data_IF_537809733148
#
_entry.id   IF_537809733148
#
_cell.length_a   1.000
_cell.length_b   1.000
_cell.length_c   1.000
_cell.angle_alpha   90.00
_cell.angle_beta   90.00
_cell.angle_gamma   90.00
#
_symmetry.space_group_name_H-M   'P 1'
#
loop_
_entity.id
_entity.type
_entity.pdbx_description
1 polymer ?
#
# COMPACT_ATOMS: atom_id res chain seq x y z
N UNK A 1 3.08 -88.28 25.02
CA UNK A 1 2.01 -88.95 25.48
C UNK A 1 0.14 -88.10 25.41
N UNK A 2 0.22 -87.72 24.48
CA UNK A 2 -1.72 -88.19 24.38
C UNK A 2 -2.27 -86.68 24.63
N UNK A 3 -3.39 -86.25 24.64
CA UNK A 3 -4.44 -86.30 23.01
C UNK A 3 -5.08 -85.30 23.13
N UNK A 4 -5.49 -84.59 22.09
CA UNK A 4 -6.60 -84.76 21.49
C UNK A 4 -7.55 -84.05 21.64
N UNK A 5 -8.28 -82.95 21.50
CA UNK A 5 -9.22 -83.09 20.42
C UNK A 5 -10.45 -82.28 20.87
N UNK A 6 -10.82 -81.70 19.70
CA UNK A 6 -12.58 -80.86 19.70
C UNK A 6 -12.95 -79.63 20.71
N UNK A 7 -13.66 -78.74 20.67
CA UNK A 7 -14.42 -78.83 19.03
C UNK A 7 -15.15 -77.73 18.58
N UNK A 8 -15.36 -77.69 17.76
CA UNK A 8 -16.01 -76.87 17.13
C UNK A 8 -17.48 -75.85 17.24
N UNK A 9 -17.75 -75.52 16.47
CA UNK A 9 -19.05 -74.39 15.70
C UNK A 9 -19.33 -73.41 17.49
N UNK A 10 -19.49 -72.41 17.32
CA UNK A 10 -20.44 -71.14 17.13
C UNK A 10 -20.14 -69.86 15.95
N UNK A 11 -20.16 -69.94 14.95
CA UNK A 11 -20.46 -69.06 14.05
C UNK A 11 -21.43 -67.88 14.30
N UNK A 12 -21.17 -66.80 15.37
CA UNK A 12 -22.14 -65.96 15.12
C UNK A 12 -21.74 -65.19 13.93
N UNK A 13 -22.70 -64.88 12.91
CA UNK A 13 -22.26 -63.68 12.30
C UNK A 13 -22.92 -62.79 12.74
N UNK A 14 -21.78 -61.64 12.34
CA UNK A 14 -21.86 -60.01 12.91
C UNK A 14 -21.53 -59.12 10.97
N UNK A 15 -22.43 -59.29 10.55
CA UNK A 15 -22.24 -58.86 9.09
C UNK A 15 -21.97 -57.32 9.30
N UNK A 16 -20.93 -57.02 9.49
CA UNK A 16 -20.68 -55.62 9.85
C UNK A 16 -21.00 -54.87 8.32
N UNK A 17 -21.98 -54.38 7.47
CA UNK A 17 -21.92 -53.51 6.34
C UNK A 17 -21.08 -52.49 5.99
N UNK A 18 -19.87 -52.85 5.60
CA UNK A 18 -19.18 -51.67 4.88
C UNK A 18 -19.75 -51.13 3.96
N UNK A 19 -20.79 -49.61 4.18
CA UNK A 19 -21.15 -48.89 2.99
C UNK A 19 -20.11 -48.15 2.91
N UNK A 20 -19.28 -49.09 1.57
CA UNK A 20 -18.41 -48.69 0.86
C UNK A 20 -19.06 -47.20 0.06
N UNK A 21 -18.77 -45.92 0.31
CA UNK A 21 -19.56 -44.39 0.00
C UNK A 21 -18.04 -44.62 -1.44
N UNK A 22 -18.42 -45.22 -2.23
CA UNK A 22 -17.73 -44.95 -3.24
C UNK A 22 -18.46 -44.02 -4.42
N UNK A 23 -18.43 -42.46 -3.49
CA UNK A 23 -18.31 -41.19 -4.76
C UNK A 23 -17.19 -41.14 -5.42
N UNK A 24 -17.29 -42.05 -6.62
CA UNK A 24 -16.19 -42.15 -7.42
C UNK A 24 -16.87 -39.94 -8.60
N UNK A 25 -15.93 -38.99 -7.67
CA UNK A 25 -16.05 -37.73 -8.55
C UNK A 25 -14.83 -37.19 -8.33
N UNK A 26 -14.41 -37.79 -9.99
CA UNK A 26 -12.75 -37.20 -10.79
C UNK A 26 -13.21 -35.51 -11.03
N UNK A 27 -13.29 -34.66 -9.74
CA UNK A 27 -12.82 -33.37 -10.43
C UNK A 27 -11.69 -32.77 -9.78
N UNK A 28 -10.58 -32.86 -10.86
CA UNK A 28 -9.60 -32.27 -10.88
C UNK A 28 -9.97 -31.30 -11.21
N UNK A 29 -10.66 -30.01 -10.33
CA UNK A 29 -10.51 -28.80 -10.18
C UNK A 29 -9.30 -28.42 -8.87
N UNK A 30 -8.36 -28.02 -8.61
CA UNK A 30 -7.89 -27.69 -7.48
C UNK A 30 -8.23 -26.24 -7.39
N UNK A 31 -9.52 -26.39 -6.80
CA UNK A 31 -9.93 -25.03 -6.01
C UNK A 31 -9.42 -24.61 -4.69
N UNK A 32 -8.70 -24.19 -4.51
CA UNK A 32 -8.23 -23.43 -3.08
C UNK A 32 -9.16 -23.71 -2.11
N UNK A 33 -9.26 -24.37 -0.85
CA UNK A 33 -9.96 -24.42 -0.14
C UNK A 33 -10.67 -23.09 0.79
N UNK A 34 -11.99 -22.70 0.58
CA UNK A 34 -12.27 -22.10 1.11
C UNK A 34 -12.30 -21.33 2.64
N UNK A 35 -12.17 -20.10 2.42
CA UNK A 35 -11.76 -19.50 3.91
C UNK A 35 -13.29 -19.09 4.82
N UNK A 36 -12.91 -19.43 5.71
CA UNK A 36 -14.08 -19.16 7.21
C UNK A 36 -13.78 -17.91 7.34
N UNK A 37 -14.77 -17.22 8.06
CA UNK A 37 -14.57 -15.72 8.48
C UNK A 37 -13.81 -16.12 10.22
N UNK A 38 -13.09 -15.34 10.29
CA UNK A 38 -12.12 -15.81 11.41
C UNK A 38 -11.52 -16.50 11.53
N UNK A 39 -11.14 -17.55 10.33
CA UNK A 39 -10.22 -18.57 10.15
C UNK A 39 -8.90 -18.39 9.85
N UNK A 40 -7.75 -19.03 11.00
CA UNK A 40 -6.66 -18.38 10.56
C UNK A 40 -5.74 -20.09 9.85
N UNK A 41 -4.87 -19.90 8.95
CA UNK A 41 -4.41 -21.20 8.84
C UNK A 41 -2.72 -20.56 9.36
N UNK A 42 -1.76 -20.12 9.96
CA UNK A 42 -0.73 -19.98 10.31
C UNK A 42 -0.47 -18.52 10.99
N UNK A 43 1.14 -17.71 11.10
CA UNK A 43 1.35 -16.73 10.88
C UNK A 43 0.71 -15.80 9.95
N UNK A 44 0.65 -14.12 10.19
CA UNK A 44 0.24 -13.39 9.08
C UNK A 44 1.75 -12.94 8.53
N UNK A 45 2.51 -13.54 7.58
CA UNK A 45 3.40 -12.74 6.83
C UNK A 45 2.70 -11.61 5.54
N UNK A 46 3.13 -10.48 6.28
CA UNK A 46 2.85 -8.73 5.97
C UNK A 46 4.17 -8.22 4.85
N UNK A 47 3.78 -7.93 3.40
CA UNK A 47 5.01 -7.45 2.85
C UNK A 47 4.41 -5.74 2.74
N UNK A 48 4.69 -4.60 3.30
CA UNK A 48 4.13 -3.29 3.51
C UNK A 48 4.72 -2.21 2.91
N UNK A 49 4.71 -0.68 3.22
CA UNK A 49 5.20 0.23 3.03
C UNK A 49 5.94 0.35 4.37
N UNK A 50 6.95 1.15 4.94
CA UNK A 50 7.31 1.49 6.32
C UNK A 50 6.44 2.65 6.43
N UNK A 51 6.12 2.30 8.29
CA UNK A 51 5.38 3.49 9.29
C UNK A 51 3.94 3.62 8.47
N UNK A 52 3.27 2.47 8.06
CA UNK A 52 2.09 2.30 7.33
C UNK A 52 1.02 1.54 8.06
N UNK A 53 1.64 0.68 9.13
CA UNK A 53 0.61 -0.22 9.98
C UNK A 53 0.89 0.25 11.39
N UNK A 54 -0.39 0.41 12.19
CA UNK A 54 -0.53 0.60 13.83
C UNK A 54 -0.09 -0.06 14.25
N UNK A 55 1.14 -0.45 15.01
CA UNK A 55 1.37 -1.76 15.97
C UNK A 55 0.35 -1.73 17.08
N UNK A 56 -0.75 -1.35 17.60
CA UNK A 56 -1.53 -1.15 18.67
C UNK A 56 -2.55 -2.69 17.95
N UNK A 57 -2.65 -2.05 16.22
CA UNK A 57 -4.10 -2.83 15.54
C UNK A 57 -2.94 -4.17 14.98
N UNK A 58 -1.76 -4.46 15.72
CA UNK A 58 -1.34 -6.04 15.13
C UNK A 58 -1.55 -6.72 16.50
N UNK A 59 -1.09 -5.85 17.41
CA UNK A 59 -1.14 -6.20 18.43
C UNK A 59 -2.65 -6.98 19.06
N UNK A 60 -3.44 -6.25 18.64
CA UNK A 60 -5.04 -6.33 19.07
C UNK A 60 -5.06 -7.80 17.80
N UNK A 61 -5.09 -7.65 16.39
CA UNK A 61 -5.31 -9.06 16.06
C UNK A 61 -4.31 -10.29 16.85
N UNK A 62 -3.36 -9.76 16.62
CA UNK A 62 -2.47 -11.21 17.51
C UNK A 62 -3.04 -11.74 18.49
N UNK A 63 -3.66 -11.33 19.57
CA UNK A 63 -4.51 -11.11 20.26
C UNK A 63 -5.45 -11.93 20.18
N UNK A 64 -6.53 -11.47 19.91
CA UNK A 64 -7.58 -12.30 19.19
C UNK A 64 -7.72 -13.32 18.42
N UNK A 65 -7.00 -13.30 17.08
CA UNK A 65 -6.90 -14.80 16.33
C UNK A 65 -5.41 -15.65 17.24
N UNK A 66 -4.74 -15.28 17.96
CA UNK A 66 -3.77 -15.88 18.27
C UNK A 66 -2.50 -16.42 17.40
N UNK A 67 -2.50 -15.53 16.40
CA UNK A 67 -1.37 -15.56 15.41
C UNK A 67 -0.67 -14.50 15.42
N UNK A 68 0.87 -14.52 15.13
CA UNK A 68 1.78 -13.57 14.42
C UNK A 68 1.85 -12.96 13.52
N UNK A 69 2.44 -11.82 13.49
CA UNK A 69 2.63 -10.64 11.97
C UNK A 69 3.81 -10.57 12.22
N UNK A 70 4.23 -11.41 10.83
CA UNK A 70 5.82 -10.88 10.60
C UNK A 70 6.08 -9.99 9.59
N UNK A 71 6.24 -8.31 9.53
CA UNK A 71 5.76 -7.59 8.38
C UNK A 71 7.42 -7.73 8.64
N UNK A 72 7.81 -6.98 7.25
CA UNK A 72 8.81 -6.72 6.51
C UNK A 72 8.13 -5.08 5.29
N UNK A 73 9.25 -4.88 5.05
CA UNK A 73 8.59 -2.76 4.30
C UNK A 73 9.78 -2.95 3.00
N UNK A 74 9.04 -2.33 2.39
CA UNK A 74 9.67 -1.78 0.73
C UNK A 74 9.35 -0.07 0.50
N UNK A 75 10.53 0.40 -0.55
CA UNK A 75 10.30 1.56 -0.60
C UNK A 75 9.61 1.98 -2.24
N UNK A 76 9.22 0.83 -2.77
CA UNK A 76 8.30 1.07 -3.74
C UNK A 76 7.97 0.19 -4.40
N UNK A 77 6.53 0.09 -5.36
CA UNK A 77 6.10 -1.25 -5.91
C UNK A 77 7.26 -1.96 -6.55
N UNK A 78 7.95 -0.80 -7.49
CA UNK A 78 8.89 -1.20 -8.16
C UNK A 78 9.94 -2.50 -7.64
N UNK A 79 9.98 -1.98 -6.51
CA UNK A 79 11.11 -2.41 -5.37
C UNK A 79 10.11 -4.15 -4.61
N UNK A 80 8.55 -4.03 -4.74
CA UNK A 80 8.18 -5.01 -4.35
C UNK A 80 7.73 -6.24 -5.76
N UNK A 81 7.48 -5.65 -6.80
CA UNK A 81 6.77 -6.67 -7.62
C UNK A 81 8.03 -7.71 -8.23
N UNK A 82 9.13 -7.29 -8.37
CA UNK A 82 10.14 -8.99 -8.61
C UNK A 82 9.94 -9.53 -7.63
N UNK A 83 9.78 -9.19 -6.39
CA UNK A 83 10.33 -10.29 -5.33
C UNK A 83 9.04 -10.92 -5.29
N UNK A 84 7.57 -10.55 -5.12
CA UNK A 84 6.37 -11.32 -5.40
C UNK A 84 6.06 -11.92 -7.13
N UNK A 85 6.73 -11.71 -8.08
CA UNK A 85 6.35 -11.92 -9.42
C UNK A 85 7.66 -13.28 -9.31
N UNK A 86 8.76 -13.50 -8.46
CA UNK A 86 9.74 -14.71 -8.80
C UNK A 86 8.91 -15.77 -8.22
N UNK A 87 7.75 -15.94 -7.12
CA UNK A 87 6.90 -16.53 -6.59
C UNK A 87 7.55 -17.46 -5.49
N UNK A 88 7.22 -18.21 -4.35
CA UNK A 88 7.70 -18.64 -2.96
C UNK A 88 7.98 -17.73 -2.79
N UNK A 89 7.63 -16.42 -2.47
CA UNK A 89 8.19 -15.20 -1.54
C UNK A 89 8.01 -15.25 -0.08
N UNK A 90 6.88 -16.18 0.26
CA UNK A 90 6.80 -16.52 1.70
C UNK A 90 5.64 -15.52 2.24
N UNK A 91 5.16 -14.47 1.63
CA UNK A 91 4.39 -13.42 2.03
C UNK A 91 3.32 -13.87 1.64
N UNK A 92 1.93 -13.57 2.44
CA UNK A 92 0.78 -13.44 2.42
C UNK A 92 -0.45 -12.34 1.99
N UNK A 93 0.25 -11.66 2.18
CA UNK A 93 -0.23 -10.22 2.34
C UNK A 93 0.57 -9.25 1.86
N UNK A 94 -0.13 -8.20 0.49
CA UNK A 94 0.79 -7.14 0.58
C UNK A 94 -0.14 -5.78 0.04
N UNK A 95 0.81 -4.47 -0.32
CA UNK A 95 -0.16 -3.36 -0.07
C UNK A 95 0.19 -2.66 -1.30
N UNK A 96 -0.11 -2.86 -2.70
CA UNK A 96 0.37 -2.22 -3.32
C UNK A 96 -0.67 -1.21 -3.81
N UNK A 97 0.01 0.00 -4.30
CA UNK A 97 -0.45 1.35 -5.12
C UNK A 97 -1.65 0.64 -6.01
N UNK A 98 -2.52 1.49 -6.42
CA UNK A 98 -3.56 1.34 -7.61
C UNK A 98 -2.76 0.92 -8.91
N UNK A 99 -2.08 1.43 -9.58
CA UNK A 99 -1.56 0.53 -10.74
C UNK A 99 -0.85 -0.33 -10.69
N UNK A 100 -0.12 -0.75 -9.44
CA UNK A 100 0.53 -1.94 -9.62
C UNK A 100 -0.60 -2.95 -9.19
N UNK A 101 -1.81 -2.99 -8.77
CA UNK A 101 -2.85 -3.56 -8.63
C UNK A 101 -2.99 -4.33 -10.10
N UNK A 102 -3.22 -3.11 -11.10
CA UNK A 102 -3.76 -3.87 -12.71
C UNK A 102 -2.63 -4.77 -12.81
N UNK A 103 -0.62 -4.54 -12.88
CA UNK A 103 -0.28 -4.99 -13.15
C UNK A 103 -0.02 -6.65 -12.68
N UNK A 104 0.07 -6.81 -10.71
CA UNK A 104 0.11 -7.93 -10.52
C UNK A 104 -1.29 -8.97 -10.97
N UNK A 105 -2.53 -8.35 -11.20
CA UNK A 105 -3.78 -8.93 -11.51
C UNK A 105 -3.22 -9.42 -13.16
N UNK A 106 -2.49 -9.01 -14.10
CA UNK A 106 -2.12 -9.45 -15.42
C UNK A 106 -1.34 -9.78 -15.17
N UNK A 107 -0.57 -9.89 -14.76
CA UNK A 107 0.78 -11.13 -14.04
C UNK A 107 0.48 -12.37 -13.32
N UNK A 108 -0.80 -12.64 -12.78
CA UNK A 108 -1.16 -13.37 -11.70
C UNK A 108 -0.70 -13.87 -10.61
N UNK A 109 0.02 -12.23 -10.10
CA UNK A 109 0.19 -12.80 -8.98
C UNK A 109 -0.21 -12.66 -7.49
N UNK A 110 -1.67 -12.03 -8.10
CA UNK A 110 -2.32 -12.74 -6.51
C UNK A 110 -3.21 -13.12 -7.08
N UNK A 111 -4.36 -13.21 -5.65
CA UNK A 111 -5.29 -13.99 -6.15
C UNK A 111 -6.67 -13.46 -5.64
N UNK A 112 -7.89 -13.95 -6.19
CA UNK A 112 -9.17 -13.45 -5.39
C UNK A 112 -9.42 -13.11 -4.61
N UNK A 113 -9.80 -12.17 -4.07
CA UNK A 113 -10.28 -12.25 -2.66
C UNK A 113 -12.05 -13.50 -2.50
N UNK A 114 -11.71 -13.98 -1.54
CA UNK A 114 -12.81 -14.73 -0.97
C UNK A 114 -13.76 -13.79 -0.15
N UNK A 115 -14.45 -12.97 -0.76
CA UNK A 115 -15.41 -12.24 -0.33
C UNK A 115 -16.60 -13.11 0.86
N UNK A 116 -16.60 -14.21 0.60
CA UNK A 116 -17.64 -14.61 1.89
C UNK A 116 -16.69 -14.64 2.93
N UNK A 117 -15.22 -14.57 3.17
CA UNK A 117 -14.58 -14.52 4.08
C UNK A 117 -14.22 -13.22 4.87
N UNK A 118 -14.75 -12.56 3.86
CA UNK A 118 -14.35 -10.76 4.30
C UNK A 118 -16.24 -10.11 4.25
N UNK A 119 -16.91 -9.67 5.37
CA UNK A 119 -18.17 -9.64 5.34
C UNK A 119 -17.95 -8.13 5.28
N UNK A 120 -16.96 -7.42 5.91
CA UNK A 120 -16.47 -6.08 6.04
C UNK A 120 -16.45 -5.39 5.00
N UNK A 121 -16.35 -6.05 3.90
CA UNK A 121 -16.18 -5.35 2.61
C UNK A 121 -17.00 -4.16 2.27
N UNK A 122 -18.33 -5.11 2.65
CA UNK A 122 -19.72 -3.77 3.28
C UNK A 122 -19.29 -2.44 3.98
N UNK A 123 -17.98 -2.11 4.63
CA UNK A 123 -18.29 -1.20 5.67
C UNK A 123 -17.24 -0.36 4.71
N UNK A 124 -16.87 -0.74 3.27
CA UNK A 124 -16.42 0.83 2.14
C UNK A 124 -17.38 1.19 1.67
N UNK A 125 -16.86 3.24 1.33
CA UNK A 125 -17.45 3.75 0.57
C UNK A 125 -17.88 3.29 -0.43
N UNK A 126 -19.27 3.69 -1.25
CA UNK A 126 -19.57 3.47 -2.49
C UNK A 126 -18.60 3.43 -3.62
N UNK A 127 -17.59 4.51 -3.59
CA UNK A 127 -16.81 5.04 -4.27
C UNK A 127 -15.99 4.23 -4.55
N UNK A 128 -15.37 3.03 -3.44
CA UNK A 128 -14.38 2.25 -3.35
C UNK A 128 -14.76 0.64 -3.00
N UNK A 129 -15.77 0.61 -3.11
CA UNK A 129 -16.53 -0.47 -3.13
C UNK A 129 -16.29 -1.51 -4.88
N UNK A 130 -16.42 -0.52 -5.23
CA UNK A 130 -16.22 -1.39 -7.32
C UNK A 130 -16.19 0.06 -7.72
N UNK A 131 -15.92 -0.41 -9.22
CA UNK A 131 -15.36 0.79 -10.17
C UNK A 131 -14.29 1.44 -10.68
N UNK A 132 -13.28 0.80 -9.23
CA UNK A 132 -12.15 1.56 -9.16
C UNK A 132 -11.35 1.14 -10.65
N UNK A 133 -10.28 2.04 -11.32
CA UNK A 133 -10.21 1.73 -12.70
C UNK A 133 -9.19 0.61 -12.66
N UNK A 134 -8.20 -0.05 -11.36
CA UNK A 134 -7.59 -1.48 -11.71
C UNK A 134 -7.95 -2.32 -11.12
N UNK A 135 -8.75 -2.30 -10.68
CA UNK A 135 -9.71 -3.57 -10.32
C UNK A 135 -11.48 -3.26 -10.00
N UNK A 136 -11.79 -3.00 -10.94
CA UNK A 136 -12.85 -2.93 -11.65
C UNK A 136 -14.80 -3.82 -10.84
N UNK A 137 -14.28 -4.82 -10.83
CA UNK A 137 -15.06 -5.54 -10.38
C UNK A 137 -14.74 -5.97 -8.50
N UNK A 138 -13.57 -5.06 -8.01
CA UNK A 138 -13.07 -5.89 -6.99
C UNK A 138 -12.55 -6.94 -6.05
N UNK A 139 -12.61 -7.81 -7.71
CA UNK A 139 -12.22 -9.01 -7.35
C UNK A 139 -11.11 -9.44 -6.35
N UNK A 140 -9.46 -9.11 -7.16
CA UNK A 140 -8.38 -9.18 -6.78
C UNK A 140 -7.94 -8.06 -5.49
N UNK A 141 -8.39 -7.17 -5.28
CA UNK A 141 -7.90 -5.83 -4.12
C UNK A 141 -9.20 -5.42 -3.66
N UNK A 142 -8.54 -5.02 -2.06
CA UNK A 142 -9.13 -4.34 -0.94
C UNK A 142 -8.71 -3.37 -1.11
N UNK A 143 -9.45 -1.85 -0.92
CA UNK A 143 -8.58 -0.65 -0.80
C UNK A 143 -8.29 -0.77 0.76
N UNK A 144 -7.45 -0.41 1.42
CA UNK A 144 -6.56 0.10 2.29
C UNK A 144 -6.72 1.63 3.06
N UNK A 145 -5.83 2.29 2.57
CA UNK A 145 -5.97 3.89 2.35
C UNK A 145 -5.84 4.94 1.28
N UNK A 146 -5.77 5.86 1.28
CA UNK A 146 -5.60 6.96 0.36
C UNK A 146 -4.86 7.96 0.77
N UNK A 147 -4.52 8.82 -0.31
CA UNK A 147 -3.48 10.13 0.36
C UNK A 147 -3.14 10.63 -1.09
N UNK A 148 -2.53 11.51 -0.93
CA UNK A 148 -1.84 12.50 -1.80
C UNK A 148 -0.34 12.36 -1.53
N UNK A 149 0.72 12.72 -2.53
CA UNK A 149 1.65 13.19 -2.55
C UNK A 149 2.42 14.48 -3.13
N UNK A 150 3.11 15.00 -2.23
CA UNK A 150 3.34 16.68 -2.60
C UNK A 150 4.69 17.08 -1.67
N UNK A 151 4.59 18.23 -0.95
CA UNK A 151 6.05 18.94 -0.41
C UNK A 151 5.80 19.31 1.14
N UNK A 152 6.71 18.60 2.05
CA UNK A 152 6.70 18.90 3.18
C UNK A 152 7.88 20.66 3.05
N UNK A 153 7.06 21.43 4.19
CA UNK A 153 8.28 22.27 4.02
C UNK A 153 8.61 22.98 5.46
N UNK A 154 9.95 23.00 5.82
CA UNK A 154 10.34 23.66 6.82
C UNK A 154 9.93 25.35 6.77
N UNK A 155 8.95 26.21 7.37
CA UNK A 155 8.97 27.58 7.22
C UNK A 155 9.88 28.33 7.90
N UNK A 156 10.35 27.47 8.96
CA UNK A 156 11.54 28.44 9.72
C UNK A 156 12.78 29.04 8.68
N UNK A 157 12.92 27.84 7.98
CA UNK A 157 13.64 28.03 6.80
C UNK A 157 13.20 28.82 5.38
N UNK A 158 12.35 28.55 4.87
CA UNK A 158 11.77 28.50 3.58
C UNK A 158 10.78 30.00 3.75
N UNK A 159 10.11 30.26 5.17
CA UNK A 159 9.59 31.72 5.60
C UNK A 159 7.85 31.10 5.32
N UNK A 160 7.28 31.73 5.44
CA UNK A 160 5.57 31.77 5.70
C UNK A 160 5.07 31.85 4.12
N UNK A 161 5.50 32.39 3.08
CA UNK A 161 5.08 33.23 2.08
C UNK A 161 6.32 32.22 0.92
N UNK A 162 6.55 30.75 1.56
CA UNK A 162 7.21 29.91 0.09
C UNK A 162 6.09 29.42 -0.99
N UNK A 163 6.45 29.27 -1.78
CA UNK A 163 5.47 29.25 -3.38
C UNK A 163 5.27 27.42 -3.42
N UNK A 164 4.00 27.68 -3.60
CA UNK A 164 3.69 25.78 -3.45
C UNK A 164 3.65 25.22 -4.74
N UNK A 165 5.34 24.97 -5.05
CA UNK A 165 5.05 24.53 -6.30
C UNK A 165 6.83 23.53 -7.00
N UNK A 166 6.35 22.66 -7.16
CA UNK A 166 7.37 21.38 -7.58
C UNK A 166 9.07 22.57 -8.08
N UNK A 167 8.67 23.87 -8.34
CA UNK A 167 10.23 24.30 -8.33
C UNK A 167 11.20 25.03 -7.29
N UNK A 168 10.45 24.04 -6.38
CA UNK A 168 11.60 24.47 -5.05
C UNK A 168 12.35 23.02 -4.95
N UNK A 169 12.07 21.78 -6.13
CA UNK A 169 13.11 21.01 -6.47
C UNK A 169 13.76 21.33 -7.41
N UNK A 170 13.05 21.64 -8.73
CA UNK A 170 13.25 21.59 -10.14
C UNK A 170 13.89 23.06 -10.43
N UNK A 171 13.86 23.99 -9.88
CA UNK A 171 14.16 25.52 -10.35
C UNK A 171 15.13 25.45 -9.58
N UNK A 172 16.55 25.79 -9.85
CA UNK A 172 17.99 26.07 -9.32
C UNK A 172 18.14 27.82 -8.71
N UNK A 173 16.66 28.16 -9.59
CA UNK A 173 16.90 29.50 -9.34
C UNK A 173 16.27 29.91 -7.84
N UNK A 174 15.25 28.98 -8.26
CA UNK A 174 13.99 29.21 -6.75
C UNK A 174 15.24 28.64 -6.04
N UNK A 175 15.47 26.88 -6.27
CA UNK A 175 15.83 26.45 -4.76
C UNK A 175 17.85 27.78 -4.29
N UNK A 176 17.88 28.29 -5.17
CA UNK A 176 19.06 29.15 -4.37
C UNK A 176 18.50 30.04 -3.48
N UNK A 177 17.04 30.96 -3.51
CA UNK A 177 16.90 31.94 -3.67
C UNK A 177 16.48 31.71 -1.94
N UNK A 178 15.82 30.47 -2.00
CA UNK A 178 15.13 30.00 -0.05
C UNK A 178 16.49 28.96 0.37
N UNK A 179 17.69 29.02 -0.33
CA UNK A 179 18.76 28.42 0.45
C UNK A 179 18.50 27.21 0.91
N UNK A 180 17.93 26.28 -0.75
CA UNK A 180 17.49 24.68 0.06
C UNK A 180 18.65 23.86 -0.79
N UNK A 181 19.91 24.21 -1.12
CA UNK A 181 20.93 23.42 -1.99
C UNK A 181 21.37 22.41 -0.63
N UNK A 182 21.10 20.89 -1.03
CA UNK A 182 21.41 20.02 -0.18
C UNK A 182 20.51 19.94 1.22
N UNK A 183 19.27 20.41 1.04
CA UNK A 183 18.48 20.60 2.32
C UNK A 183 17.00 20.14 1.78
N UNK A 184 17.20 19.45 -0.05
CA UNK A 184 16.08 18.76 -0.39
C UNK A 184 16.03 17.26 -0.45
N UNK A 185 15.05 16.51 -0.21
CA UNK A 185 14.89 15.24 -0.06
C UNK A 185 13.98 14.92 -1.27
N UNK A 186 14.30 13.64 -1.65
CA UNK A 186 13.34 13.52 -2.93
C UNK A 186 12.57 12.01 -2.84
N UNK A 187 11.74 11.13 -2.92
CA UNK A 187 11.54 9.68 -2.53
C UNK A 187 11.77 8.93 -3.51
N UNK A 188 12.58 7.81 -3.14
CA UNK A 188 13.05 6.93 -3.68
C UNK A 188 12.73 5.93 -4.19
N UNK A 189 11.54 6.83 -5.56
CA UNK A 189 10.36 5.87 -5.90
C UNK A 189 10.22 6.50 -7.46
N UNK A 190 10.51 5.29 -8.38
CA UNK A 190 10.37 6.00 -9.99
C UNK A 190 9.25 6.99 -10.53
N UNK A 191 8.06 6.17 -10.03
CA UNK A 191 6.94 6.89 -10.55
C UNK A 191 6.36 8.13 -9.87
N UNK A 192 6.98 8.81 -8.85
CA UNK A 192 6.10 9.53 -7.84
C UNK A 192 7.12 10.74 -8.63
N UNK A 193 8.56 10.04 -8.33
CA UNK A 193 10.06 11.45 -8.32
C UNK A 193 9.28 11.59 -10.03
N UNK A 194 9.66 10.84 -10.94
CA UNK A 194 9.68 11.72 -12.47
C UNK A 194 8.05 12.13 -12.66
N UNK A 195 7.16 11.19 -12.15
CA UNK A 195 5.44 12.28 -11.83
C UNK A 195 5.92 13.35 -11.42
N UNK A 196 6.42 14.10 -10.19
CA UNK A 196 6.84 15.29 -10.05
C UNK A 196 7.11 16.19 -11.06
N UNK A 197 8.33 15.94 -11.56
CA UNK A 197 9.18 16.57 -12.76
C UNK A 197 8.23 16.73 -13.40
N UNK A 198 7.49 15.43 -14.39
CA UNK A 198 6.36 16.27 -15.42
C UNK A 198 5.27 16.77 -15.12
N UNK A 199 4.74 16.74 -13.81
CA UNK A 199 3.60 17.73 -13.56
C UNK A 199 4.17 19.12 -13.55
N UNK A 200 5.72 19.33 -13.29
CA UNK A 200 6.32 20.33 -13.02
C UNK A 200 6.52 21.08 -14.80
N UNK A 201 6.47 20.36 -15.42
CA UNK A 201 6.70 20.31 -16.89
C UNK A 201 5.16 20.56 -17.69
N UNK A 202 4.04 20.53 -16.80
CA UNK A 202 3.00 20.65 -16.93
C UNK A 202 2.53 19.48 -18.20
N UNK A 203 2.75 18.09 -17.48
CA UNK A 203 2.79 17.09 -18.75
C UNK A 203 1.64 16.00 -17.24
N UNK A 204 1.42 14.90 -17.91
CA UNK A 204 0.68 14.02 -16.90
C UNK A 204 1.47 12.90 -16.63
N UNK A 205 0.98 12.51 -15.45
CA UNK A 205 1.73 11.42 -14.48
C UNK A 205 2.10 10.02 -15.35
N UNK A 206 1.16 10.16 -16.44
CA UNK A 206 0.85 8.93 -17.26
C UNK A 206 1.54 9.05 -18.58
N UNK A 207 1.93 9.63 -19.19
CA UNK A 207 2.58 10.11 -20.20
C UNK A 207 3.31 8.79 -20.79
N UNK A 208 3.07 8.54 -21.90
CA UNK A 208 3.63 7.53 -22.93
C UNK A 208 4.95 8.03 -23.93
N UNK A 209 4.60 9.24 -23.55
CA UNK A 209 6.08 10.06 -24.56
C UNK A 209 7.30 9.89 -23.92
N UNK A 210 8.58 9.56 -24.62
CA UNK A 210 9.74 8.91 -24.23
C UNK A 210 9.98 10.41 -24.34
N UNK A 211 9.82 11.77 -25.35
CA UNK A 211 10.29 12.84 -25.59
C UNK A 211 9.95 13.98 -23.75
N UNK A 212 9.16 14.05 -23.87
CA UNK A 212 8.04 14.15 -22.37
C UNK A 212 9.14 13.49 -20.83
N UNK A 213 9.63 12.35 -20.77
CA UNK A 213 9.91 11.22 -19.90
C UNK A 213 11.61 11.76 -20.11
N UNK A 214 12.23 11.94 -21.24
CA UNK A 214 13.54 12.47 -21.00
C UNK A 214 13.65 14.07 -20.80
N UNK A 215 12.54 14.85 -21.01
CA UNK A 215 12.93 16.30 -20.18
C UNK A 215 12.21 16.25 -18.88
N UNK A 216 11.81 15.10 -18.40
CA UNK A 216 11.52 14.77 -16.88
C UNK A 216 13.17 14.31 -15.98
N UNK A 217 13.40 13.55 -16.74
CA UNK A 217 14.89 12.98 -16.42
C UNK A 217 16.19 13.78 -16.54
N UNK A 218 15.99 14.77 -17.40
CA UNK A 218 16.74 15.77 -17.27
C UNK A 218 16.78 16.78 -16.06
N UNK A 219 14.92 16.94 -15.67
CA UNK A 219 15.08 17.79 -14.73
C UNK A 219 15.63 17.10 -13.21
N UNK A 220 15.03 15.72 -13.55
CA UNK A 220 16.21 15.02 -12.07
C UNK A 220 17.14 14.87 -11.85
N UNK A 221 17.50 14.45 -13.20
CA UNK A 221 19.47 14.37 -12.84
C UNK A 221 19.62 15.86 -12.48
N UNK A 222 19.27 17.33 -12.80
CA UNK A 222 19.73 18.54 -12.69
C UNK A 222 19.36 18.61 -10.86
N UNK A 223 18.60 18.23 -10.37
CA UNK A 223 17.93 17.96 -8.99
C UNK A 223 19.00 17.49 -8.15
N UNK A 224 19.89 16.47 -8.52
CA UNK A 224 20.79 15.75 -8.00
C UNK A 224 21.55 16.69 -7.11
N UNK A 225 22.07 17.75 -7.92
CA UNK A 225 23.27 18.26 -7.55
C UNK A 225 22.69 18.63 -6.07
N UNK A 226 21.98 19.01 -6.38
CA UNK A 226 21.02 19.94 -5.03
C UNK A 226 20.45 19.12 -3.80
N UNK A 227 19.84 17.97 -3.94
CA UNK A 227 19.31 17.34 -3.00
C UNK A 227 20.41 16.39 -2.09
N UNK A 228 19.98 16.18 -1.03
CA UNK A 228 20.54 15.66 0.28
C UNK A 228 20.55 14.15 0.35
N UNK A 229 19.10 13.19 -0.03
CA UNK A 229 19.13 12.15 -0.25
C UNK A 229 17.52 11.98 -0.96
N UNK A 230 17.79 10.81 -1.80
CA UNK A 230 16.84 10.20 -2.37
C UNK A 230 16.08 8.94 -0.82
N UNK A 231 14.99 9.30 -0.35
CA UNK A 231 14.70 8.63 1.04
C UNK A 231 13.21 8.09 0.41
N UNK A 232 12.30 7.47 0.34
CA UNK A 232 11.10 6.87 1.01
C UNK A 232 10.66 6.57 2.52
N UNK A 233 11.68 6.68 3.21
CA UNK A 233 12.02 6.32 4.61
C UNK A 233 11.87 6.64 5.47
N UNK A 234 12.49 8.15 5.46
CA UNK A 234 13.01 8.86 6.66
C UNK A 234 12.70 10.31 5.88
N UNK A 235 12.01 10.43 4.94
CA UNK A 235 11.93 12.01 4.09
C UNK A 235 11.03 12.98 5.44
N UNK A 236 9.84 12.26 6.41
CA UNK A 236 9.41 13.70 6.91
C UNK A 236 10.03 13.65 8.27
N UNK A 237 10.98 12.17 9.02
CA UNK A 237 11.87 13.05 10.16
C UNK A 237 12.84 13.87 9.86
N UNK A 238 13.65 13.54 8.69
CA UNK A 238 14.52 14.63 7.93
C UNK A 238 13.79 15.94 8.17
N UNK A 239 13.09 16.61 7.97
CA UNK A 239 12.14 17.44 7.80
C UNK A 239 12.39 18.36 8.54
N UNK A 240 11.63 17.50 10.08
CA UNK A 240 11.34 17.85 11.71
C UNK A 240 12.50 17.90 11.92
N UNK A 241 13.82 16.77 12.19
CA UNK A 241 14.87 17.28 12.55
C UNK A 241 15.87 18.20 12.01
N UNK A 242 15.32 19.41 10.99
CA UNK A 242 16.29 20.37 10.20
C UNK A 242 17.65 19.51 9.29
N UNK A 243 17.18 18.64 8.91
CA UNK A 243 18.46 17.68 7.93
C UNK A 243 18.18 18.07 6.51
N UNK A 244 16.37 18.13 6.57
CA UNK A 244 16.11 18.86 4.93
C UNK A 244 15.68 20.49 5.55
N UNK A 245 15.05 20.69 4.78
CA UNK A 245 13.50 21.73 4.31
C UNK A 245 13.10 22.23 3.33
N UNK A 246 12.88 21.30 2.54
CA UNK A 246 12.02 20.59 1.49
C UNK A 246 11.62 19.34 1.70
N UNK A 247 10.81 18.60 1.74
CA UNK A 247 10.84 16.98 1.25
C UNK A 247 9.70 16.57 0.52
N UNK A 248 10.04 15.75 -0.61
CA UNK A 248 9.13 15.86 -1.38
C UNK A 248 8.56 13.83 -0.71
N UNK A 249 7.21 13.94 -0.23
CA UNK A 249 6.64 12.72 -0.11
C UNK A 249 5.08 12.56 0.74
N UNK A 250 4.68 11.91 1.53
CA UNK A 250 3.48 11.26 1.78
C UNK A 250 2.57 12.33 2.60
N UNK A 251 0.96 12.42 2.00
CA UNK A 251 0.52 13.40 3.06
C UNK A 251 0.74 13.25 4.82
N UNK A 252 0.41 12.26 5.08
CA UNK A 252 0.05 11.35 6.31
C UNK A 252 1.28 11.25 7.33
N UNK A 253 2.40 10.88 6.91
CA UNK A 253 3.44 10.66 7.15
C UNK A 253 4.11 12.15 7.45
N UNK A 254 3.69 13.19 7.20
CA UNK A 254 4.16 14.67 7.28
C UNK A 254 3.33 15.11 8.54
N UNK A 255 1.99 15.06 8.79
CA UNK A 255 1.03 15.35 9.38
C UNK A 255 1.60 14.96 10.90
N UNK A 256 1.60 13.45 10.88
CA UNK A 256 2.07 12.33 12.22
C UNK A 256 3.27 13.19 12.80
N UNK A 257 4.50 13.39 11.84
CA UNK A 257 5.55 14.33 12.12
C UNK A 257 5.09 15.56 13.01
N UNK A 258 4.25 16.06 12.35
CA UNK A 258 3.89 17.98 12.43
C UNK A 258 3.57 17.80 13.77
N UNK A 259 2.36 16.88 14.36
CA UNK A 259 1.42 16.90 15.62
C UNK A 259 2.51 16.21 16.82
N UNK A 260 3.75 15.76 16.31
CA UNK A 260 4.48 15.25 17.82
C UNK A 260 5.24 16.70 17.45
N UNK A 261 5.94 17.79 16.81
CA UNK A 261 7.05 18.35 16.68
C UNK A 261 6.60 19.45 17.86
N UNK A 262 7.77 19.74 18.28
CA UNK A 262 7.26 21.19 19.88
C UNK A 262 6.88 22.23 18.79
N UNK A 263 6.90 22.98 18.21
CA UNK A 263 6.20 23.78 17.39
C UNK A 263 5.54 22.85 15.74
N UNK A 264 4.21 22.78 15.94
CA UNK A 264 3.79 22.48 14.05
C UNK A 264 3.43 23.58 13.79
N UNK A 265 3.35 24.19 13.86
CA UNK A 265 3.16 25.72 12.90
C UNK A 265 4.56 26.01 12.18
N UNK A 266 5.87 25.61 12.50
CA UNK A 266 6.66 25.49 11.84
C UNK A 266 6.69 24.93 10.24
N UNK A 267 5.97 23.81 10.07
CA UNK A 267 5.70 22.88 9.01
C UNK A 267 4.35 23.33 8.27
N UNK A 268 4.55 22.70 6.95
CA UNK A 268 3.45 22.88 6.52
C UNK A 268 3.44 21.94 5.37
N UNK A 269 2.69 21.61 4.63
CA UNK A 269 2.16 20.12 3.66
C UNK A 269 1.70 20.85 2.81
N UNK A 270 1.32 20.86 1.48
CA UNK A 270 1.08 20.87 0.09
C UNK A 270 0.96 20.31 -1.25
N UNK A 271 0.10 20.06 -2.14
CA UNK A 271 -0.01 19.43 -3.06
C UNK A 271 0.37 20.64 -4.00
N UNK A 272 1.31 20.57 -5.00
CA UNK A 272 1.90 21.90 -5.82
C UNK A 272 0.69 22.77 -6.67
N UNK A 273 1.54 23.52 -7.17
CA UNK A 273 -0.05 24.35 -7.94
C UNK A 273 -0.02 23.71 -9.57
N UNK A 274 1.19 23.29 -9.70
CA UNK A 274 1.19 21.95 -11.25
C UNK A 274 0.27 20.74 -11.04
N UNK A 275 -0.22 20.56 -9.90
CA UNK A 275 -0.77 19.06 -9.40
C UNK A 275 0.36 18.36 -9.07
N UNK A 276 -0.48 16.81 -8.46
CA UNK A 276 0.23 15.90 -7.70
C UNK A 276 -0.33 14.58 -8.05
N UNK A 277 -0.04 13.54 -7.33
CA UNK A 277 -0.54 12.65 -7.72
C UNK A 277 -1.44 12.14 -6.25
N UNK A 278 -2.49 11.74 -6.53
CA UNK A 278 -3.68 11.01 -5.80
C UNK A 278 -2.97 9.02 -5.30
N UNK A 279 -3.07 8.68 -4.75
CA UNK A 279 -2.96 7.52 -4.68
C UNK A 279 -4.48 6.64 -3.86
N UNK A 280 -4.55 5.73 -4.47
CA UNK A 280 -5.59 4.67 -3.37
C UNK A 280 -4.17 3.09 -3.20
N UNK A 281 -4.19 2.72 -1.81
CA UNK A 281 -3.05 1.44 -1.65
C UNK A 281 -4.00 0.45 -1.35
N UNK A 282 -3.93 -0.56 -1.76
CA UNK A 282 -5.11 -1.81 -1.71
C UNK A 282 -4.44 -2.65 -1.10
N UNK A 283 -4.92 -4.16 -0.08
CA UNK A 283 -4.89 -5.07 0.42
C UNK A 283 -4.89 -6.32 -0.45
N UNK A 284 -3.93 -7.01 -0.89
CA UNK A 284 -3.85 -8.09 -1.84
C UNK A 284 -3.19 -9.26 -1.36
N UNK A 285 -3.90 -10.37 -1.64
CA UNK A 285 -3.11 -12.38 -1.36
C UNK A 285 -2.73 -12.49 -2.27
N UNK A 286 -1.41 -12.54 -2.16
CA UNK A 286 -0.38 -13.53 -2.94
C UNK A 286 -0.88 -14.28 -3.53
N UNK A 287 -0.55 -14.63 -4.74
CA UNK A 287 -1.48 -15.94 -5.11
C UNK A 287 -0.75 -17.13 -4.58
N UNK A 288 0.24 -17.47 -4.41
CA UNK A 288 0.91 -18.25 -3.49
C UNK A 288 1.10 -17.86 -1.76
N UNK A 289 0.40 -17.50 -1.71
CA UNK A 289 0.45 -16.88 -0.43
C UNK A 289 0.11 -18.14 0.59
N UNK A 290 1.38 -18.55 1.70
CA UNK A 290 1.28 -19.64 2.83
C UNK A 290 0.25 -19.80 3.57
N UNK A 291 -0.69 -18.43 3.92
CA UNK A 291 -1.09 -18.55 4.62
C UNK A 291 -2.98 -17.82 4.19
N UNK A 292 -3.64 -17.84 3.75
CA UNK A 292 -4.17 -17.15 2.42
C UNK A 292 -5.57 -16.76 3.36
N UNK A 293 -5.72 -17.77 4.56
CA UNK A 293 -7.49 -17.60 5.44
C UNK A 293 -6.60 -16.03 6.49
N UNK A 294 -5.48 -16.66 6.50
CA UNK A 294 -5.19 -15.65 7.66
C UNK A 294 -4.84 -14.23 6.97
N UNK A 295 -5.20 -13.82 5.78
CA UNK A 295 -4.52 -13.10 5.07
C UNK A 295 -5.99 -12.15 5.00
N UNK A 296 -7.00 -13.07 4.67
CA UNK A 296 -8.31 -13.00 4.54
C UNK A 296 -9.08 -12.48 6.08
N UNK A 297 -8.80 -12.94 7.12
CA UNK A 297 -9.07 -12.50 8.38
C UNK A 297 -8.57 -11.25 8.64
N UNK A 298 -7.39 -11.11 8.41
CA UNK A 298 -6.59 -10.04 8.77
C UNK A 298 -7.30 -8.48 8.24
N UNK A 299 -7.66 -8.73 6.76
CA UNK A 299 -8.14 -7.89 6.01
C UNK A 299 -9.75 -7.22 6.34
N UNK A 300 -10.13 -9.03 6.61
CA UNK A 300 -11.54 -8.21 7.36
C UNK A 300 -11.39 -7.25 8.94
N UNK A 301 -10.36 -7.54 9.61
CA UNK A 301 -10.54 -7.35 10.66
C UNK A 301 -10.19 -5.63 10.64
N UNK A 302 -8.93 -5.20 9.48
CA UNK A 302 -8.59 -3.72 9.12
C UNK A 302 -9.85 -3.26 8.92
N UNK A 303 -10.85 -3.93 8.16
CA UNK A 303 -12.11 -2.67 7.80
C UNK A 303 -13.13 -3.03 9.11
N UNK A 304 -13.29 -3.45 9.96
CA UNK A 304 -14.22 -3.06 11.22
C UNK A 304 -13.91 -1.26 11.05
N UNK A 305 -15.06 -1.27 11.43
CA UNK A 305 -15.24 0.33 11.76
C UNK A 305 -14.27 1.26 12.80
N UNK A 306 -14.36 0.45 13.97
CA UNK A 306 -13.17 0.82 15.06
C UNK A 306 -12.05 1.10 14.38
N UNK A 307 -11.37 0.04 14.01
CA UNK A 307 -10.04 -0.56 13.54
C UNK A 307 -9.53 0.43 12.33
N UNK A 308 -10.25 0.44 11.78
CA UNK A 308 -9.91 1.42 10.04
C UNK A 308 -10.09 2.70 10.82
N UNK A 309 -10.87 3.26 11.94
CA UNK A 309 -10.82 4.66 12.24
C UNK A 309 -9.67 4.70 13.17
N UNK A 310 -8.98 3.78 14.16
CA UNK A 310 -8.10 3.44 14.81
C UNK A 310 -6.66 4.07 13.64
N UNK A 311 -6.34 3.17 12.30
CA UNK A 311 -5.70 3.29 11.80
C UNK A 311 -5.46 4.61 10.97
N UNK A 312 -6.49 5.45 11.18
CA UNK A 312 -6.68 6.48 10.48
C UNK A 312 -6.06 7.64 10.95
N UNK A 313 -6.64 7.62 12.39
CA UNK A 313 -6.38 8.24 13.31
C UNK A 313 -4.47 8.41 13.88
N UNK A 314 -4.03 7.15 13.93
CA UNK A 314 -2.75 7.28 14.13
C UNK A 314 -2.25 7.28 13.02
N UNK A 315 -2.00 7.12 11.45
CA UNK A 315 -1.32 7.99 10.47
C UNK A 315 -1.87 9.00 9.38
N UNK A 316 -2.78 9.61 9.86
CA UNK A 316 -3.33 10.50 9.28
C UNK A 316 -3.80 10.65 7.20
N UNK A 317 -3.95 8.86 7.45
CA UNK A 317 -4.56 8.61 5.83
C UNK A 317 -5.87 8.42 5.90
N UNK A 318 -6.43 9.15 4.56
CA UNK A 318 -8.27 8.87 4.59
C UNK A 318 -8.51 7.70 4.64
N UNK A 319 -9.13 7.32 5.00
CA UNK A 319 -9.91 5.50 5.38
C UNK A 319 -10.95 5.52 4.04
N UNK A 320 -11.20 4.09 3.02
CA UNK A 320 -11.77 4.40 2.44
C UNK A 320 -12.93 3.31 2.98
N UNK A 321 -13.17 3.47 4.41
CA UNK A 321 -14.36 2.41 4.98
C UNK A 321 -15.13 3.71 5.45
N UNK A 322 -16.82 3.66 4.91
CA UNK A 322 -16.97 4.57 5.18
C UNK A 322 -18.13 4.47 6.88
N UNK A 323 -17.96 3.35 7.21
CA UNK A 323 -18.36 3.01 8.63
C UNK A 323 -17.35 3.18 9.55
N UNK A 324 -16.13 3.87 9.06
CA UNK A 324 -14.92 4.03 10.31
C UNK A 324 -15.10 5.21 10.81
N UNK A 325 -16.23 6.45 9.51
CA UNK A 325 -16.24 8.05 9.83
C UNK A 325 -16.73 8.10 11.19
N UNK A 326 -17.56 7.87 11.89
CA UNK A 326 -18.23 8.26 12.85
C UNK A 326 -16.91 8.32 14.15
N UNK A 327 -16.06 7.42 14.17
CA UNK A 327 -15.08 6.96 14.97
C UNK A 327 -13.75 7.56 14.86
N UNK A 328 -13.51 8.37 13.42
CA UNK A 328 -12.55 8.92 13.27
C UNK A 328 -12.20 10.48 14.03
N UNK A 329 -11.32 10.80 14.34
CA UNK A 329 -11.27 11.98 14.91
C UNK A 329 -11.78 13.35 14.00
N UNK A 330 -12.68 14.47 14.92
CA UNK A 330 -13.09 15.04 13.79
C UNK A 330 -11.93 16.05 13.16
N UNK A 331 -10.60 16.33 14.09
CA UNK A 331 -9.97 17.33 13.54
C UNK A 331 -8.94 16.52 12.62
N UNK A 332 -8.89 15.12 12.22
CA UNK A 332 -8.67 14.30 11.35
C UNK A 332 -9.48 14.55 10.13
N UNK A 333 -11.05 14.51 10.16
CA UNK A 333 -11.93 14.47 9.28
C UNK A 333 -11.88 15.83 8.31
N UNK A 334 -11.84 17.22 9.28
CA UNK A 334 -11.72 18.57 9.19
C UNK A 334 -10.36 19.11 8.12
N UNK A 335 -9.26 17.61 7.89
CA UNK A 335 -8.18 18.31 7.77
C UNK A 335 -8.06 18.45 6.18
N UNK A 336 -8.13 19.61 5.46
CA UNK A 336 -7.73 19.02 3.67
C UNK A 336 -6.73 18.94 3.24
N UNK A 337 -5.74 18.44 4.21
CA UNK A 337 -4.45 17.55 3.74
C UNK A 337 -4.90 15.99 3.62
N UNK A 338 -5.70 16.06 4.89
CA UNK A 338 -6.28 14.15 4.67
C UNK A 338 -7.26 13.96 3.87
N UNK A 339 -8.18 15.03 4.05
CA UNK A 339 -9.59 15.31 3.21
C UNK A 339 -9.69 16.15 2.03
N UNK A 340 -8.57 16.33 0.65
CA UNK A 340 -8.90 17.57 0.03
C UNK A 340 -9.99 17.86 -0.70
N UNK A 341 -10.24 19.02 -0.15
CA UNK A 341 -11.77 18.85 -0.88
C UNK A 341 -12.08 19.59 -2.68
N UNK A 342 -10.87 20.10 -3.37
CA UNK A 342 -10.56 20.18 -4.21
C UNK A 342 -9.41 19.19 -4.79
N UNK A 343 -9.81 18.50 -5.78
CA UNK A 343 -8.87 17.08 -5.98
C UNK A 343 -8.55 17.47 -7.62
N UNK A 344 -8.83 18.08 -8.22
CA UNK A 344 -9.11 18.93 -9.99
C UNK A 344 -7.41 18.72 -10.31
N UNK A 345 -6.37 18.97 -9.20
CA UNK A 345 -5.13 19.10 -9.97
C UNK A 345 -4.33 17.77 -10.12
N UNK A 346 -5.07 16.93 -9.15
CA UNK A 346 -4.75 15.31 -8.47
C UNK A 346 -4.85 14.85 -9.66
N UNK A 347 -3.87 13.70 -10.25
CA UNK A 347 -4.07 12.31 -11.05
C UNK A 347 -3.77 10.97 -10.53
N UNK A 348 -4.24 10.34 -10.80
CA UNK A 348 -4.55 8.72 -10.26
C UNK A 348 -2.47 8.13 -11.57
N UNK A 349 -1.31 7.70 -10.65
CA UNK A 349 -0.49 6.70 -11.29
C UNK A 349 -1.35 5.48 -11.82
N UNK A 350 -1.49 5.05 -13.39
CA UNK A 350 -1.94 4.46 -13.97
C UNK A 350 -1.05 3.14 -14.61
N UNK A 351 -1.33 1.93 -14.99
CA UNK A 351 -0.58 1.30 -15.68
C UNK A 351 -0.50 1.73 -16.59
N UNK A 352 0.73 2.05 -17.31
CA UNK A 352 1.24 2.44 -18.58
C UNK A 352 1.75 0.79 -19.63
N UNK A 353 1.65 -0.51 -19.21
CA UNK A 353 1.51 -0.99 -20.19
C UNK A 353 3.06 -1.18 -20.33
N UNK A 354 3.31 -2.18 -21.63
CA UNK A 354 5.31 -1.78 -21.96
C UNK A 354 5.83 -0.82 -21.93
N UNK A 355 5.26 0.28 -21.19
CA UNK A 355 6.28 1.83 -21.48
C UNK A 355 6.12 2.09 -19.32
N UNK A 356 6.08 0.93 -18.90
CA UNK A 356 6.15 0.94 -17.45
C UNK A 356 7.71 1.14 -17.25
N UNK A 357 8.45 0.39 -17.85
CA UNK A 357 9.87 -0.17 -17.93
C UNK A 357 10.90 1.30 -17.77
N UNK A 358 10.43 1.98 -18.65
CA UNK A 358 11.00 3.47 -19.16
C UNK A 358 10.74 4.38 -17.86
N UNK A 359 9.84 4.33 -16.82
CA UNK A 359 10.18 5.19 -16.03
C UNK A 359 11.12 4.59 -14.80
N UNK A 360 10.82 3.55 -14.58
CA UNK A 360 12.57 2.62 -13.60
C UNK A 360 13.48 3.13 -14.12
N UNK A 361 13.54 2.66 -15.76
CA UNK A 361 14.92 3.89 -16.69
C UNK A 361 15.81 4.44 -16.39
N UNK A 362 14.52 5.67 -16.51
CA UNK A 362 14.99 6.87 -16.83
C UNK A 362 15.39 7.34 -15.19
N UNK A 363 14.56 6.78 -14.02
CA UNK A 363 15.05 7.48 -12.82
C UNK A 363 16.04 6.99 -12.14
N UNK A 364 16.40 5.71 -12.86
CA UNK A 364 17.94 5.12 -12.24
C UNK A 364 18.81 6.20 -13.16
N UNK A 365 18.70 6.05 -14.31
CA UNK A 365 19.65 6.98 -14.93
C UNK A 365 19.59 8.78 -14.56
N UNK A 366 18.59 9.09 -13.88
CA UNK A 366 19.00 10.05 -13.40
C UNK A 366 19.57 10.50 -12.14
N UNK A 367 19.47 8.84 -11.32
CA UNK A 367 19.58 9.11 -9.89
C UNK A 367 22.00 8.98 -10.56
N UNK A 368 21.90 8.41 -11.07
CA UNK A 368 23.32 8.15 -11.54
C UNK A 368 24.16 6.87 -11.10
#
# INVERSE_FOLDING_TARGET
>A
MNIKTWGRLLAALLALTLVAAACGGDDDGGGEAACAVGETDGDLNLYNWSEYMDPDLQTAFEAEFGVSINEDNYDSNEAMQPIISAGNSGYDLIVPSDYMVSILIDSGDIMPIQKDAVPNLSNLADEFASGLPFDPDAEYSVPYQWGTTGLGVDLAVTGPDVPETWGLIFDPALAAEYNLEGAITILNDPRETMGAALKYLGYSLNTTSIDELDEAKALVADATNRVAAFDSDQYDELLVSGQAAVTHGYSGNFLVQFFEADDPEQYTYFVPQEGGTRWVDNMAVVADAPHPCTAHTFINFLLDAENGAALTNWNYYASPNAASEPFIDQEVLDDPIVYPTDQSKLEFIADTGDFEINFSDAFTEAKG
#
